data_IF_310501924980
#
_entry.id   IF_310501924980
#
_cell.length_a   1.000
_cell.length_b   1.000
_cell.length_c   1.000
_cell.angle_alpha   90.00
_cell.angle_beta   90.00
_cell.angle_gamma   90.00
#
_symmetry.space_group_name_H-M   'P 1'
#
loop_
_entity.id
_entity.type
_entity.pdbx_description
1 polymer ?
#
# COMPACT_ATOMS: atom_id res chain seq x y z
N UNK A 1 -4.29 -4.19 -7.64
CA UNK A 1 -3.26 -5.69 -7.37
C UNK A 1 -1.73 -5.47 -6.86
N UNK A 2 -1.42 -4.00 -7.45
CA UNK A 2 -0.37 -3.95 -6.67
C UNK A 2 -0.71 -3.68 -4.66
N UNK A 3 -1.73 -3.30 -4.36
CA UNK A 3 -2.56 -2.93 -3.22
C UNK A 3 -2.07 -4.70 -2.17
N UNK A 4 -3.13 -5.63 -2.86
CA UNK A 4 -2.87 -6.89 -2.62
C UNK A 4 -1.30 -7.67 -2.28
N UNK A 5 -0.98 -7.86 -3.60
CA UNK A 5 0.45 -7.83 -3.48
C UNK A 5 2.06 -7.74 -2.25
N UNK A 6 1.67 -6.40 -2.51
CA UNK A 6 2.44 -5.74 -1.34
C UNK A 6 1.55 -6.05 0.24
N UNK A 7 0.09 -6.14 0.13
CA UNK A 7 -0.36 -6.35 1.61
C UNK A 7 0.12 -8.00 1.65
N UNK A 8 0.11 -9.17 1.35
CA UNK A 8 0.36 -10.19 1.15
C UNK A 8 1.83 -10.44 1.40
N UNK A 9 2.48 -9.66 0.83
CA UNK A 9 3.96 -9.64 1.67
C UNK A 9 4.32 -9.27 2.88
N UNK A 10 3.37 -7.62 3.15
CA UNK A 10 3.37 -6.79 4.75
C UNK A 10 3.20 -8.09 5.87
N UNK A 11 2.13 -8.80 5.19
CA UNK A 11 1.25 -9.81 6.66
C UNK A 11 2.93 -11.22 6.82
N UNK A 12 3.37 -11.37 5.84
CA UNK A 12 4.93 -12.01 6.45
C UNK A 12 5.49 -11.97 7.21
N UNK A 13 5.89 -10.73 7.24
CA UNK A 13 6.94 -9.81 7.93
C UNK A 13 6.46 -9.79 9.77
N UNK A 14 5.48 -10.06 10.08
CA UNK A 14 5.44 -10.38 11.58
C UNK A 14 4.49 -11.36 11.87
N UNK A 15 4.06 -11.99 10.55
CA UNK A 15 2.61 -13.10 10.92
C UNK A 15 3.65 -14.40 11.12
N UNK A 16 4.96 -14.73 10.16
CA UNK A 16 6.01 -15.91 10.61
C UNK A 16 6.22 -15.88 11.98
N UNK A 17 6.55 -14.76 12.49
CA UNK A 17 7.48 -15.38 13.79
C UNK A 17 6.47 -15.07 14.86
N UNK A 18 5.46 -14.10 14.82
CA UNK A 18 4.28 -13.94 15.82
C UNK A 18 4.05 -15.09 17.38
N UNK A 19 4.66 -15.93 17.05
CA UNK A 19 4.33 -17.13 18.61
C UNK A 19 6.20 -16.77 18.43
N UNK A 20 6.60 -16.88 18.26
CA UNK A 20 8.26 -16.54 18.65
C UNK A 20 8.27 -15.39 19.76
N UNK A 21 7.52 -14.10 19.24
CA UNK A 21 7.58 -12.77 19.68
C UNK A 21 6.79 -12.73 20.64
N UNK A 22 5.82 -13.21 20.89
CA UNK A 22 4.87 -13.76 21.78
C UNK A 22 5.66 -14.37 23.16
N UNK A 23 6.11 -15.19 22.82
CA UNK A 23 7.39 -15.67 23.44
C UNK A 23 8.56 -15.05 24.09
N UNK A 24 8.56 -14.16 23.47
CA UNK A 24 10.05 -13.16 23.77
C UNK A 24 9.72 -12.16 24.62
N UNK A 25 8.73 -11.31 24.17
CA UNK A 25 7.63 -10.54 25.02
C UNK A 25 7.74 -11.00 26.69
N UNK A 26 6.86 -12.40 26.58
CA UNK A 26 6.83 -12.23 27.61
C UNK A 26 8.03 -12.97 28.96
N UNK A 27 8.95 -13.00 28.12
CA UNK A 27 10.82 -12.87 28.57
C UNK A 27 11.28 -11.50 28.98
N UNK A 28 10.57 -10.47 28.13
CA UNK A 28 11.05 -9.00 29.24
C UNK A 28 11.28 -8.58 27.78
N UNK A 29 11.13 -9.19 26.42
CA UNK A 29 11.25 -8.33 25.42
C UNK A 29 10.75 -6.83 25.23
N UNK A 30 11.90 -5.78 24.59
CA UNK A 30 10.92 -4.54 24.47
C UNK A 30 10.25 -4.83 22.56
N UNK A 31 8.93 -4.58 22.40
CA UNK A 31 8.40 -4.95 20.92
C UNK A 31 8.39 -3.59 20.45
N UNK A 32 8.58 -2.42 20.68
CA UNK A 32 8.97 -1.02 20.30
C UNK A 32 10.08 -1.75 18.80
N UNK A 33 11.30 -1.45 19.63
CA UNK A 33 12.58 -1.04 18.94
C UNK A 33 12.37 -2.34 17.76
N UNK A 34 12.33 -3.97 18.22
CA UNK A 34 11.70 -4.88 17.54
C UNK A 34 11.11 -5.03 16.18
N UNK A 35 10.04 -4.01 16.43
CA UNK A 35 8.92 -3.58 15.35
C UNK A 35 9.55 -2.80 14.33
N UNK A 36 9.89 -1.51 14.56
CA UNK A 36 11.10 -1.07 13.96
C UNK A 36 12.14 -1.40 13.02
N UNK A 37 13.03 -2.51 13.93
CA UNK A 37 14.09 -3.19 13.37
C UNK A 37 13.21 -3.45 11.98
N UNK A 38 12.24 -4.25 12.45
CA UNK A 38 11.36 -4.99 11.23
C UNK A 38 11.07 -4.16 10.00
N UNK A 39 10.42 -3.26 10.42
CA UNK A 39 9.96 -2.38 9.37
C UNK A 39 10.62 -1.61 8.54
N UNK A 40 11.71 -1.48 9.10
CA UNK A 40 12.93 -0.79 8.62
C UNK A 40 13.97 -1.87 7.60
N UNK A 41 13.59 -3.03 7.77
CA UNK A 41 14.32 -4.10 7.05
C UNK A 41 13.46 -4.37 5.95
N UNK A 42 12.00 -4.22 6.14
CA UNK A 42 10.88 -4.62 5.45
C UNK A 42 11.12 -3.32 4.13
N UNK A 43 11.68 -2.34 4.63
CA UNK A 43 11.82 -1.09 3.27
C UNK A 43 12.61 -1.57 2.14
N UNK A 44 13.69 -2.54 2.13
CA UNK A 44 14.40 -3.23 0.93
C UNK A 44 13.44 -3.88 0.06
N UNK A 45 12.58 -4.77 0.51
CA UNK A 45 11.65 -5.21 -0.19
C UNK A 45 10.44 -4.46 -1.15
N UNK A 46 10.40 -3.21 0.05
CA UNK A 46 9.23 -2.52 -0.50
C UNK A 46 10.00 -1.92 -1.61
N UNK A 47 11.54 -1.36 -1.42
CA UNK A 47 12.03 -0.54 -2.63
C UNK A 47 12.19 -1.56 -4.07
N UNK A 48 12.26 -2.88 -3.61
CA UNK A 48 12.38 -4.31 -4.60
C UNK A 48 10.91 -3.72 -5.55
N UNK A 49 9.68 -3.78 -4.91
CA UNK A 49 8.21 -3.88 -5.26
C UNK A 49 7.83 -3.10 -6.35
N UNK A 50 8.39 -1.79 -5.58
CA UNK A 50 8.14 -0.36 -6.58
C UNK A 50 9.19 -0.08 -7.93
N UNK A 51 10.35 -0.69 -7.87
CA UNK A 51 11.60 -0.02 -8.53
C UNK A 51 10.96 -1.32 -9.77
N UNK A 52 10.28 -2.78 -9.19
CA UNK A 52 10.22 -3.86 -10.45
C UNK A 52 8.93 -3.46 -11.15
N UNK A 53 7.83 -2.69 -10.28
CA UNK A 53 6.46 -2.11 -10.79
C UNK A 53 6.64 -0.82 -11.47
N UNK A 54 7.56 0.02 -11.20
CA UNK A 54 7.88 1.38 -12.17
C UNK A 54 8.36 0.59 -13.49
N UNK A 55 9.53 -0.01 -13.56
CA UNK A 55 10.41 -0.88 -14.84
C UNK A 55 9.37 -1.51 -15.50
N UNK A 56 8.40 -2.14 -15.26
CA UNK A 56 7.41 -3.18 -15.91
C UNK A 56 6.31 -2.33 -16.46
N UNK A 57 6.45 -1.17 -16.02
CA UNK A 57 4.77 -0.37 -16.33
C UNK A 57 5.64 0.92 -17.36
N UNK A 58 6.95 0.96 -17.08
CA UNK A 58 7.66 2.06 -18.05
C UNK A 58 7.81 1.08 -19.70
N UNK A 59 8.33 -0.29 -19.43
CA UNK A 59 8.72 -0.72 -20.19
C UNK A 59 7.68 -1.51 -21.25
N UNK A 60 7.02 -2.08 -20.49
CA UNK A 60 5.43 -2.63 -21.11
C UNK A 60 4.13 -2.21 -21.44
N UNK A 61 4.17 -1.13 -21.16
CA UNK A 61 2.61 0.37 -20.45
C UNK A 61 2.97 0.98 -21.98
N UNK A 62 2.16 1.59 -22.10
CA UNK A 62 2.14 2.85 -23.39
C UNK A 62 2.27 4.04 -22.04
N UNK A 63 2.71 4.77 -21.21
CA UNK A 63 2.53 5.47 -20.48
C UNK A 63 3.75 6.56 -20.48
N UNK A 64 2.65 7.48 -20.98
CA UNK A 64 3.43 9.10 -20.96
C UNK A 64 4.38 9.80 -19.71
N UNK A 65 4.05 8.75 -18.69
CA UNK A 65 4.97 9.28 -17.31
C UNK A 65 5.83 9.28 -17.64
N UNK A 66 7.35 9.61 -16.80
CA UNK A 66 8.45 9.34 -16.64
C UNK A 66 8.59 7.94 -15.30
N UNK A 67 9.55 7.26 -15.95
CA UNK A 67 10.11 6.52 -14.74
C UNK A 67 10.35 6.95 -13.60
N UNK A 68 10.44 8.00 -13.20
CA UNK A 68 10.71 8.66 -12.06
C UNK A 68 9.62 8.83 -11.70
N UNK A 69 8.41 9.87 -12.42
CA UNK A 69 7.03 10.19 -11.46
C UNK A 69 6.39 8.70 -11.47
N UNK A 70 6.63 7.91 -12.02
CA UNK A 70 6.09 6.42 -11.38
C UNK A 70 6.28 5.95 -10.51
N UNK A 71 7.89 6.23 -10.21
CA UNK A 71 8.49 5.61 -8.64
C UNK A 71 8.16 6.51 -8.11
N UNK A 72 8.33 7.66 -7.84
CA UNK A 72 8.07 8.30 -6.50
C UNK A 72 6.31 8.33 -6.35
N UNK A 73 5.65 7.60 -7.04
CA UNK A 73 4.39 7.60 -6.77
C UNK A 73 4.02 5.99 -6.08
N UNK A 74 4.54 5.21 -6.50
CA UNK A 74 4.49 3.49 -6.35
C UNK A 74 5.22 3.59 -4.93
N UNK A 75 6.46 4.16 -5.10
CA UNK A 75 7.19 3.79 -3.46
C UNK A 75 6.17 4.00 -2.11
N UNK A 76 6.14 5.64 -2.31
CA UNK A 76 5.10 6.11 -1.23
C UNK A 76 3.93 4.97 -0.95
N UNK A 77 2.91 4.76 -1.73
CA UNK A 77 1.86 4.06 -2.19
C UNK A 77 2.30 2.24 -1.44
N UNK A 78 3.39 1.65 -1.70
CA UNK A 78 3.67 0.62 -1.21
C UNK A 78 3.82 0.96 -0.11
N UNK A 79 4.32 1.62 0.58
CA UNK A 79 5.07 2.10 1.73
C UNK A 79 4.20 2.18 2.78
N UNK A 80 2.96 2.76 2.41
CA UNK A 80 1.64 3.09 3.21
C UNK A 80 0.97 1.49 2.71
N UNK A 81 0.66 0.95 1.93
CA UNK A 81 -0.41 -0.35 1.91
C UNK A 81 0.72 -1.27 2.88
N UNK A 82 2.07 -1.10 3.31
CA UNK A 82 2.37 -1.85 4.16
C UNK A 82 2.58 -2.02 5.58
N UNK A 83 1.92 -0.55 5.93
CA UNK A 83 1.99 0.06 7.09
C UNK A 83 0.68 -0.46 7.58
N UNK A 84 -0.42 -0.58 7.01
CA UNK A 84 -2.02 -0.89 7.12
C UNK A 84 -1.91 -2.04 7.34
N UNK A 85 -0.94 -3.25 6.84
CA UNK A 85 -1.15 -4.57 6.20
C UNK A 85 -0.52 -5.13 7.74
N UNK A 86 0.33 -4.38 8.45
CA UNK A 86 0.93 -4.61 9.68
C UNK A 86 0.26 -4.35 11.05
N UNK A 87 -0.80 -4.21 11.70
CA UNK A 87 -2.14 -3.90 12.22
C UNK A 87 -2.60 -6.08 12.31
N UNK A 88 -2.86 -5.71 11.13
CA UNK A 88 -3.79 -7.42 10.84
C UNK A 88 -2.63 -8.74 10.97
N UNK A 89 -1.19 -8.53 10.41
CA UNK A 89 -0.32 -8.51 10.43
C UNK A 89 0.13 -9.36 11.95
N UNK A 90 -0.15 -8.32 13.23
CA UNK A 90 0.44 -8.56 14.28
C UNK A 90 -1.13 -9.54 15.06
N UNK A 91 -2.22 -8.69 15.10
CA UNK A 91 -3.46 -9.44 15.98
C UNK A 91 -3.83 -10.77 15.48
N UNK A 92 -4.05 -10.76 14.13
CA UNK A 92 -4.14 -11.81 13.96
C UNK A 92 -3.59 -13.15 13.46
N UNK A 93 -4.28 -14.58 13.24
CA UNK A 93 -3.72 -15.93 12.87
C UNK A 93 -3.39 -15.68 11.43
N UNK A 94 -2.40 -16.35 11.29
CA UNK A 94 -2.18 -16.27 9.11
C UNK A 94 -3.18 -16.35 8.28
N UNK A 95 -4.22 -17.19 8.33
CA UNK A 95 -5.26 -17.63 7.54
C UNK A 95 -6.28 -16.22 7.70
N UNK A 96 -6.63 -15.51 8.92
CA UNK A 96 -7.64 -14.81 9.48
C UNK A 96 -7.14 -13.54 8.81
N UNK A 97 -5.94 -13.36 8.63
CA UNK A 97 -4.93 -11.91 8.62
C UNK A 97 -5.04 -11.73 6.82
N UNK A 98 -4.78 -13.16 6.63
CA UNK A 98 -5.04 -13.18 4.79
C UNK A 98 -6.10 -12.59 4.40
N UNK A 99 -7.48 -13.16 4.65
CA UNK A 99 -8.84 -12.50 4.47
C UNK A 99 -9.14 -11.53 5.08
N UNK A 100 -8.16 -10.75 5.69
CA UNK A 100 -8.34 -9.41 5.86
C UNK A 100 -7.61 -8.19 4.97
N UNK A 101 -6.33 -9.37 4.70
CA UNK A 101 -5.65 -7.90 3.90
C UNK A 101 -6.79 -8.05 2.32
N UNK A 102 -7.36 -9.25 2.51
CA UNK A 102 -8.14 -9.12 0.62
C UNK A 102 -9.21 -7.99 1.04
N UNK A 103 -10.37 -7.77 2.10
CA UNK A 103 -10.97 -6.83 2.11
C UNK A 103 -10.66 -5.65 2.39
N UNK A 104 -9.34 -5.33 3.11
CA UNK A 104 -8.82 -4.37 3.43
C UNK A 104 -8.19 -3.60 1.93
N UNK A 105 -7.82 -4.05 1.05
CA UNK A 105 -7.40 -4.02 -0.34
C UNK A 105 -8.64 -3.82 -1.07
N UNK A 106 -9.94 -4.33 -1.27
CA UNK A 106 -10.64 -4.14 -1.76
C UNK A 106 -11.54 -3.09 -1.51
N UNK A 107 -11.72 -2.60 0.28
CA UNK A 107 -12.29 -1.53 0.48
C UNK A 107 -11.07 -0.39 -0.31
N UNK A 108 -9.97 -0.32 -0.25
CA UNK A 108 -9.10 0.58 -1.07
C UNK A 108 -8.90 0.35 -2.56
N UNK A 109 -9.23 -0.11 -2.93
CA UNK A 109 -9.92 0.12 -4.21
C UNK A 109 -11.29 0.71 -4.33
N UNK A 110 -12.32 0.42 -3.89
CA UNK A 110 -13.26 0.90 -3.79
C UNK A 110 -13.54 2.47 -3.22
N UNK A 111 -12.50 2.96 -2.60
CA UNK A 111 -12.71 4.13 -2.39
C UNK A 111 -11.39 5.18 -2.50
N UNK A 112 -10.56 4.50 -3.74
CA UNK A 112 -9.75 5.03 -4.65
C UNK A 112 -10.34 6.36 -5.41
N UNK A 113 -11.62 6.07 -5.99
CA UNK A 113 -12.17 6.73 -6.74
C UNK A 113 -12.18 7.10 -8.20
N UNK A 114 -11.82 5.85 -8.61
CA UNK A 114 -12.04 5.50 -10.11
C UNK A 114 -13.17 4.87 -10.47
N UNK A 115 -14.15 4.17 -10.48
CA UNK A 115 -15.69 4.01 -10.51
C UNK A 115 -16.07 3.08 -9.00
N UNK A 116 -16.91 4.33 -8.37
CA UNK A 116 -17.60 5.52 -8.84
C UNK A 116 -16.35 7.03 -8.41
N UNK A 117 -16.66 7.72 -9.16
CA UNK A 117 -15.86 9.12 -9.32
C UNK A 117 -15.62 9.66 -8.00
N UNK A 118 -14.76 10.03 -7.87
CA UNK A 118 -14.72 10.75 -6.42
C UNK A 118 -15.19 11.66 -5.43
N UNK A 119 -16.14 12.63 -6.38
CA UNK A 119 -17.15 13.47 -6.16
C UNK A 119 -18.61 13.01 -5.33
N UNK A 120 -18.83 11.78 -6.26
CA UNK A 120 -19.64 10.65 -5.97
C UNK A 120 -19.36 10.07 -4.42
N UNK A 121 -17.93 9.60 -4.43
CA UNK A 121 -17.69 8.71 -3.32
C UNK A 121 -18.17 9.96 -2.04
N UNK A 122 -17.25 11.17 -2.52
CA UNK A 122 -17.17 11.92 -1.28
C UNK A 122 -18.99 12.48 -0.64
N UNK A 123 -19.59 12.27 -1.85
CA UNK A 123 -20.95 12.65 -1.17
C UNK A 123 -22.20 11.60 -0.25
N UNK A 124 -21.75 10.64 -0.65
CA UNK A 124 -22.52 9.41 -0.50
C UNK A 124 -21.99 9.02 1.01
N UNK A 125 -20.42 8.43 0.91
CA UNK A 125 -19.81 8.22 2.09
C UNK A 125 -20.08 8.97 3.48
N UNK A 126 -20.35 8.97 4.25
CA UNK A 126 -20.60 9.19 5.95
C UNK A 126 -19.25 9.58 6.77
N UNK A 127 -18.43 8.93 6.35
CA UNK A 127 -16.98 8.65 7.14
C UNK A 127 -16.00 8.84 6.10
N UNK A 128 -16.36 10.61 5.35
CA UNK A 128 -15.35 11.23 4.18
C UNK A 128 -14.13 10.91 4.46
N UNK A 129 -13.37 10.98 5.54
CA UNK A 129 -12.13 11.00 6.32
C UNK A 129 -11.42 9.06 5.84
N UNK A 130 -12.13 8.37 5.70
CA UNK A 130 -11.73 6.82 5.15
C UNK A 130 -11.31 7.17 3.71
N UNK A 131 -12.05 7.72 2.80
CA UNK A 131 -12.06 8.10 1.18
C UNK A 131 -10.39 8.79 1.12
N UNK A 132 -10.00 10.02 1.92
CA UNK A 132 -9.16 10.60 2.23
C UNK A 132 -7.74 9.91 2.72
N UNK A 133 -8.00 9.23 3.60
CA UNK A 133 -7.13 8.01 4.33
C UNK A 133 -6.48 7.02 3.70
N UNK A 134 -7.34 7.02 2.34
CA UNK A 134 -7.05 5.52 1.58
C UNK A 134 -5.53 6.32 0.73
N UNK A 135 -4.52 5.40 0.53
CA UNK A 135 -3.36 5.76 -0.18
C UNK A 135 -3.38 5.62 -1.78
N UNK A 136 -4.26 4.92 -2.08
CA UNK A 136 -4.91 4.57 -3.50
C UNK A 136 -5.49 5.76 -4.27
N UNK A 137 -6.01 6.44 -3.71
CA UNK A 137 -6.99 7.76 -3.96
C UNK A 137 -5.17 8.80 -4.02
N UNK A 138 -5.09 8.83 -3.49
CA UNK A 138 -3.67 9.67 -3.65
C UNK A 138 -2.85 9.37 -4.80
N UNK A 139 -2.09 8.03 -4.84
CA UNK A 139 -1.56 7.72 -6.34
C UNK A 139 -2.45 7.63 -7.47
N UNK A 140 -3.77 7.71 -7.19
CA UNK A 140 -4.25 7.73 -8.42
C UNK A 140 -4.51 9.20 -9.15
N UNK A 141 -5.03 10.23 -7.90
CA UNK A 141 -4.96 11.65 -8.17
C UNK A 141 -3.68 12.15 -8.97
N UNK A 142 -2.71 11.59 -8.49
CA UNK A 142 -1.59 12.29 -9.11
C UNK A 142 -1.19 11.83 -10.16
N UNK A 143 -1.23 10.40 -10.96
CA UNK A 143 -1.18 9.43 -12.19
C UNK A 143 -2.26 10.22 -13.35
N UNK A 144 -3.16 10.68 -12.83
CA UNK A 144 -4.30 11.27 -13.81
C UNK A 144 -3.47 12.44 -13.95
N UNK A 145 -3.37 13.59 -12.58
CA UNK A 145 -2.96 15.06 -13.10
C UNK A 145 -1.21 15.13 -14.17
N UNK A 146 -0.39 14.42 -13.65
CA UNK A 146 0.39 14.39 -14.43
C UNK A 146 0.53 13.86 -15.84
N UNK A 147 -0.86 12.78 -16.24
CA UNK A 147 -1.19 12.72 -17.84
C UNK A 147 -2.18 13.91 -18.02
N UNK A 148 -2.63 14.67 -17.49
CA UNK A 148 -3.43 15.44 -17.66
C UNK A 148 -2.40 16.79 -17.97
N UNK A 149 -1.75 17.07 -17.00
CA UNK A 149 0.03 17.83 -17.34
C UNK A 149 0.65 17.65 -18.73
N UNK A 150 1.32 16.37 -18.83
CA UNK A 150 1.48 15.96 -20.13
C UNK A 150 1.20 16.43 -21.18
N UNK A 151 -0.57 16.27 -21.18
CA UNK A 151 -1.59 16.54 -22.82
C UNK A 151 -1.38 17.90 -22.81
N UNK A 152 -1.21 19.00 -21.83
CA UNK A 152 -1.54 20.66 -22.44
C UNK A 152 -0.25 21.01 -22.77
N UNK A 153 1.26 20.05 -22.82
CA UNK A 153 2.17 20.73 -22.96
C UNK A 153 2.04 20.34 -24.66
N UNK A 154 1.45 19.49 -25.17
CA UNK A 154 1.69 18.93 -27.20
C UNK A 154 0.26 19.51 -27.41
N UNK A 155 -0.60 20.67 -27.09
CA UNK A 155 -1.14 21.64 -27.44
C UNK A 155 -0.82 22.94 -27.23
#
# INVERSE_FOLDING_TARGET
>A
LLSLLSGIAALRVFGQERDVTAREAAAGMKLVPFFFGKAIAAIVEQLGMALIYAAAFSLFGSTRVSFWDLFLTVFPFVTAAYGIMYTPSFLLQPAKAQLTAIIIAFLCYLFAGGDPPFITLWRVVPLRIIVVADPMHWAFGYLVTADVRLQSLFL
#
